data_IF_259641591729
#
_entry.id   IF_259641591729
#
_cell.length_a   1.000
_cell.length_b   1.000
_cell.length_c   1.000
_cell.angle_alpha   90.00
_cell.angle_beta   90.00
_cell.angle_gamma   90.00
#
_symmetry.space_group_name_H-M   'P 1'
#
loop_
_entity.id
_entity.type
_entity.pdbx_description
1 polymer ?
#
# COMPACT_ATOMS: atom_id res chain seq x y z
N UNK A 1 28.75 -10.17 11.28
CA UNK A 1 27.98 -11.25 12.39
C UNK A 1 26.49 -11.09 12.75
N UNK A 2 25.65 -11.17 11.89
CA UNK A 2 24.17 -10.38 11.99
C UNK A 2 23.45 -11.18 13.54
N UNK A 3 22.90 -10.02 13.71
CA UNK A 3 21.54 -10.51 14.59
C UNK A 3 20.37 -9.46 14.14
N UNK A 4 19.22 -10.46 14.07
CA UNK A 4 18.27 -10.22 13.36
C UNK A 4 17.20 -9.36 13.87
N UNK A 5 16.78 -8.76 12.73
CA UNK A 5 15.77 -7.58 12.94
C UNK A 5 14.59 -8.26 12.80
N UNK A 6 13.90 -8.20 13.77
CA UNK A 6 12.75 -8.52 14.24
C UNK A 6 11.73 -8.96 13.58
N UNK A 7 12.15 -10.59 13.25
CA UNK A 7 10.37 -10.74 12.91
C UNK A 7 9.47 -10.61 13.73
N UNK A 8 8.78 -9.79 13.99
CA UNK A 8 7.44 -9.61 14.81
C UNK A 8 6.44 -10.93 14.08
N UNK A 9 5.93 -11.19 15.41
CA UNK A 9 4.82 -12.48 14.92
C UNK A 9 3.64 -12.02 15.27
N UNK A 10 3.02 -12.32 14.04
CA UNK A 10 1.33 -12.05 13.93
C UNK A 10 0.72 -10.72 14.53
N UNK A 11 1.31 -10.05 14.16
CA UNK A 11 0.69 -8.47 14.13
C UNK A 11 -1.04 -9.23 13.59
N UNK A 12 -2.33 -8.89 13.90
CA UNK A 12 -3.26 -9.04 13.58
C UNK A 12 -3.57 -8.34 12.36
N UNK A 13 -3.79 -8.81 10.98
CA UNK A 13 -4.44 -7.55 9.70
C UNK A 13 -5.47 -6.76 10.24
N UNK A 14 -4.94 -5.47 10.26
CA UNK A 14 -6.10 -4.43 10.39
C UNK A 14 -7.43 -4.93 9.77
N UNK A 15 -8.62 -4.85 10.58
CA UNK A 15 -10.21 -5.35 10.46
C UNK A 15 -10.07 -5.34 8.98
N UNK A 16 -10.01 -6.00 7.96
CA UNK A 16 -10.37 -5.46 6.30
C UNK A 16 -11.74 -4.78 6.86
N UNK A 17 -11.91 -3.32 6.45
CA UNK A 17 -12.77 -2.68 6.86
C UNK A 17 -14.21 -2.92 6.09
N UNK A 18 -14.90 -3.69 6.91
CA UNK A 18 -15.88 -4.10 6.30
C UNK A 18 -17.11 -2.84 6.17
N UNK A 19 -17.22 -3.28 4.87
CA UNK A 19 -17.64 -2.13 4.51
C UNK A 19 -16.84 -1.53 2.96
N UNK A 20 -16.20 -2.14 2.94
CA UNK A 20 -16.12 -2.25 0.93
C UNK A 20 -17.23 -2.06 0.00
N UNK A 21 -17.70 -0.83 0.07
CA UNK A 21 -18.16 -0.60 -1.42
C UNK A 21 -18.21 -1.20 -2.46
N UNK A 22 -18.68 -2.11 -2.87
CA UNK A 22 -18.44 -3.28 -3.69
C UNK A 22 -17.70 -2.58 -4.96
N UNK A 23 -16.76 -3.22 -5.85
CA UNK A 23 -15.21 -2.63 -6.11
C UNK A 23 -16.52 -1.98 -7.54
N UNK A 24 -17.68 -2.08 -8.24
CA UNK A 24 -18.20 -1.38 -8.79
C UNK A 24 -19.13 -0.36 -8.52
N UNK A 25 -19.25 -0.42 -7.18
CA UNK A 25 -20.03 0.67 -6.73
C UNK A 25 -19.43 2.19 -6.65
N UNK A 26 -18.25 2.21 -6.73
CA UNK A 26 -17.58 3.46 -6.42
C UNK A 26 -16.81 3.79 -7.56
N UNK A 27 -17.63 4.96 -8.52
CA UNK A 27 -17.06 5.37 -9.72
C UNK A 27 -15.06 5.55 -9.84
N UNK A 28 -15.54 5.10 -10.85
CA UNK A 28 -13.48 4.87 -10.92
C UNK A 28 -12.82 3.93 -10.30
N UNK A 29 -13.34 3.69 -9.39
CA UNK A 29 -12.36 2.57 -8.51
C UNK A 29 -11.79 1.49 -9.36
N UNK A 30 -12.68 0.45 -10.08
CA UNK A 30 -12.31 -0.38 -11.11
C UNK A 30 -11.25 0.06 -11.90
N UNK A 31 -11.41 0.91 -12.80
CA UNK A 31 -10.50 1.68 -13.66
C UNK A 31 -9.00 2.04 -13.16
N UNK A 32 -9.13 2.97 -11.93
CA UNK A 32 -7.73 2.99 -11.42
C UNK A 32 -7.05 1.79 -10.68
N UNK A 33 -7.81 0.84 -10.49
CA UNK A 33 -7.34 -0.60 -9.70
C UNK A 33 -6.67 -1.36 -11.28
N UNK A 34 -7.06 -1.20 -12.21
CA UNK A 34 -6.90 -1.72 -13.44
C UNK A 34 -5.35 -1.12 -14.36
N UNK A 35 -5.76 0.21 -13.94
CA UNK A 35 -4.69 1.33 -14.31
C UNK A 35 -3.13 0.86 -14.03
N UNK A 36 -2.88 0.49 -12.46
CA UNK A 36 -2.49 0.45 -11.86
C UNK A 36 -1.73 -0.55 -11.80
N UNK A 37 -2.60 -1.88 -11.80
CA UNK A 37 -1.96 -3.16 -12.51
C UNK A 37 -1.72 -3.06 -13.26
N UNK A 38 -1.60 -3.06 -14.92
CA UNK A 38 -1.57 -3.23 -16.10
C UNK A 38 0.30 -2.01 -15.78
N UNK A 39 0.14 -1.17 -15.23
CA UNK A 39 1.59 0.06 -15.48
C UNK A 39 2.69 -0.38 -14.27
N UNK A 40 2.13 -1.06 -13.31
CA UNK A 40 3.23 -1.05 -12.20
C UNK A 40 3.40 -2.42 -12.18
N UNK A 41 2.49 -3.97 -12.07
CA UNK A 41 2.95 -4.89 -11.64
C UNK A 41 3.75 -5.65 -12.90
N UNK A 42 5.21 -6.26 -12.26
CA UNK A 42 6.14 -7.17 -12.76
C UNK A 42 6.98 -5.82 -13.47
N UNK A 43 7.22 -4.48 -13.32
CA UNK A 43 7.92 -3.46 -14.02
C UNK A 43 8.76 -3.39 -12.93
N UNK A 44 9.84 -2.37 -13.10
CA UNK A 44 10.92 -1.51 -12.45
C UNK A 44 10.00 0.38 -11.70
N UNK A 45 10.07 0.25 -10.64
CA UNK A 45 9.41 1.40 -10.24
C UNK A 45 10.34 2.39 -9.59
N UNK A 46 10.38 3.52 -9.62
CA UNK A 46 11.61 4.18 -8.65
C UNK A 46 10.17 5.08 -7.61
N UNK A 47 10.69 4.51 -6.16
CA UNK A 47 10.00 4.96 -5.13
C UNK A 47 10.84 5.84 -4.56
N UNK A 48 9.98 6.68 -3.24
CA UNK A 48 10.46 7.88 -2.94
C UNK A 48 9.55 7.68 -1.78
N UNK A 49 10.35 7.78 -0.31
CA UNK A 49 9.31 7.44 0.84
C UNK A 49 9.31 8.69 1.22
N UNK A 50 8.36 9.57 1.59
CA UNK A 50 8.03 10.89 1.59
C UNK A 50 7.47 10.99 3.06
N UNK A 51 6.82 9.92 3.74
CA UNK A 51 6.39 9.93 5.31
C UNK A 51 6.20 8.60 5.71
N UNK A 52 6.53 8.68 6.76
CA UNK A 52 5.92 7.12 7.67
C UNK A 52 5.08 7.62 8.61
N UNK A 53 3.45 6.86 8.32
CA UNK A 53 2.31 7.95 9.09
C UNK A 53 2.92 6.92 10.74
N UNK A 54 2.48 7.08 11.50
CA UNK A 54 3.00 6.23 13.01
C UNK A 54 1.47 5.40 12.85
N UNK A 55 0.97 4.22 13.84
CA UNK A 55 0.14 4.10 14.05
C UNK A 55 -0.86 4.99 14.96
N UNK A 56 -2.07 5.00 14.43
CA UNK A 56 -2.98 5.74 15.27
C UNK A 56 -4.27 5.10 15.25
N UNK A 57 -4.45 5.33 16.25
CA UNK A 57 -6.05 4.85 16.65
C UNK A 57 -6.37 3.63 16.41
N UNK A 58 -6.52 2.74 15.84
CA UNK A 58 -7.15 1.13 15.07
C UNK A 58 -6.15 1.22 14.02
N UNK A 59 -5.70 2.36 13.07
CA UNK A 59 -4.92 2.19 11.80
C UNK A 59 -3.43 1.65 11.91
N UNK A 60 -3.12 0.89 11.20
CA UNK A 60 -1.45 0.41 11.76
C UNK A 60 -0.76 1.30 10.70
N UNK A 61 0.52 1.35 11.17
CA UNK A 61 1.55 1.85 10.43
C UNK A 61 1.62 2.24 8.75
N UNK A 62 1.29 3.14 8.18
CA UNK A 62 1.50 3.58 6.97
C UNK A 62 2.80 4.16 6.41
N UNK A 63 3.36 3.61 5.23
CA UNK A 63 4.62 4.45 4.62
C UNK A 63 3.91 4.79 3.51
N UNK A 64 4.01 6.59 3.66
CA UNK A 64 3.62 7.42 2.56
C UNK A 64 4.61 7.53 1.43
N UNK A 65 4.38 6.95 0.24
CA UNK A 65 5.08 7.13 -0.96
C UNK A 65 5.37 7.58 -2.03
N UNK A 66 6.01 8.11 -2.97
CA UNK A 66 5.77 8.69 -4.39
C UNK A 66 6.55 7.58 -5.28
N UNK A 67 5.63 7.16 -6.33
CA UNK A 67 5.80 6.01 -7.25
C UNK A 67 6.34 6.57 -8.44
N UNK A 68 7.51 6.76 -9.12
CA UNK A 68 7.74 7.05 -10.17
C UNK A 68 8.09 6.36 -11.26
N UNK A 69 7.38 6.51 -12.74
CA UNK A 69 8.02 5.46 -13.68
C UNK A 69 7.78 5.88 -14.87
N UNK A 70 9.03 5.77 -15.74
CA UNK A 70 9.80 6.46 -17.26
C UNK A 70 9.73 7.98 -17.00
N UNK A 71 10.04 8.70 -15.57
CA UNK A 71 10.41 10.22 -15.81
C UNK A 71 8.70 10.73 -14.91
N UNK A 72 7.94 10.24 -15.09
CA UNK A 72 6.51 10.55 -14.60
C UNK A 72 5.92 10.04 -13.67
#
# INVERSE_FOLDING_TARGET
>A
MGLPSDEKPGEPLPPRVKGSRPLYDIPWMFEAREFLRKKLIGKRVNVVVDYIQAAKDNFPEKTGCTITIGGV
#
